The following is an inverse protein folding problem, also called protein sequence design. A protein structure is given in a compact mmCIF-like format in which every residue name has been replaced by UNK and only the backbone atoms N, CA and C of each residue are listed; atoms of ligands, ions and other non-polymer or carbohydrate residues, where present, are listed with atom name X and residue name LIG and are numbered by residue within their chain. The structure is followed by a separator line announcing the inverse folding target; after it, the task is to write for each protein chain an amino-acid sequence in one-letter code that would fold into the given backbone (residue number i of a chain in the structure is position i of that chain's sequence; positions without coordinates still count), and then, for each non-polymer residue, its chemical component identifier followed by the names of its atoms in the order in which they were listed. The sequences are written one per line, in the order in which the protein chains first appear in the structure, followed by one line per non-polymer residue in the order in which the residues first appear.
data_IF_371341199505
#
_entry.id   IF_371341199505
#
_cell.length_a   1.000
_cell.length_b   1.000
_cell.length_c   1.000
_cell.angle_alpha   90.00
_cell.angle_beta   90.00
_cell.angle_gamma   90.00
#
_symmetry.space_group_name_H-M   'P 1'
#
loop_
_entity.id
_entity.type
_entity.pdbx_description
1 polymer ?
#
# COMPACT_ATOMS: atom_id res chain seq x y z
N UNK A 1 -42.67 -11.80 -49.10
CA UNK A 1 -41.01 -12.54 -48.91
C UNK A 1 -40.50 -11.42 -47.74
N UNK A 2 -39.82 -12.07 -46.53
CA UNK A 2 -38.87 -12.23 -45.52
C UNK A 2 -37.33 -11.90 -46.10
N UNK A 3 -36.66 -10.81 -45.50
CA UNK A 3 -35.68 -10.86 -44.29
C UNK A 3 -36.32 -9.67 -43.33
N UNK A 4 -36.50 -9.69 -42.09
CA UNK A 4 -36.02 -10.70 -40.82
C UNK A 4 -34.33 -10.89 -41.17
N UNK A 5 -33.74 -9.16 -40.50
CA UNK A 5 -32.27 -9.54 -40.65
C UNK A 5 -32.00 -8.17 -39.57
N UNK A 6 -32.21 -7.43 -38.82
CA UNK A 6 -31.85 -6.41 -38.01
C UNK A 6 -31.52 -6.96 -36.71
N UNK A 7 -30.62 -7.90 -36.85
CA UNK A 7 -29.97 -8.61 -35.41
C UNK A 7 -28.48 -7.25 -35.40
N UNK A 8 -28.47 -6.87 -34.36
CA UNK A 8 -27.49 -7.17 -33.58
C UNK A 8 -26.10 -6.04 -33.99
N UNK A 9 -26.50 -4.76 -34.60
CA UNK A 9 -25.06 -3.86 -34.17
C UNK A 9 -24.98 -2.69 -33.33
N UNK A 10 -25.51 -2.76 -32.32
CA UNK A 10 -25.61 -1.65 -31.11
C UNK A 10 -24.80 -2.13 -29.91
N UNK A 11 -23.59 -2.89 -29.99
CA UNK A 11 -23.37 -3.18 -28.45
C UNK A 11 -22.02 -3.76 -28.39
N UNK A 12 -21.38 -2.92 -29.09
CA UNK A 12 -19.79 -2.96 -29.10
C UNK A 12 -18.96 -1.48 -28.13
N UNK A 13 -19.44 -1.40 -27.32
CA UNK A 13 -19.41 -0.51 -26.15
C UNK A 13 -17.92 -0.98 -26.33
N UNK A 14 -16.52 0.30 -26.85
CA UNK A 14 -15.41 0.30 -26.89
C UNK A 14 -14.88 0.29 -25.04
N UNK A 15 -14.53 -0.90 -25.14
CA UNK A 15 -13.41 -1.45 -23.47
C UNK A 15 -12.29 -0.76 -24.26
N UNK A 16 -12.49 0.59 -23.70
CA UNK A 16 -10.79 1.27 -24.27
C UNK A 16 -10.43 0.83 -22.83
N UNK A 17 -8.89 0.54 -22.83
CA UNK A 17 -8.12 -0.14 -22.04
C UNK A 17 -8.11 1.13 -20.75
N UNK A 18 -8.77 1.26 -19.51
CA UNK A 18 -8.80 2.05 -18.26
C UNK A 18 -6.82 1.84 -18.21
N UNK A 19 -6.33 2.71 -18.70
CA UNK A 19 -4.70 2.91 -18.58
C UNK A 19 -4.71 3.69 -17.44
N UNK A 20 -4.41 3.24 -16.15
CA UNK A 20 -4.33 3.58 -14.75
C UNK A 20 -2.40 3.94 -15.18
N UNK A 21 -1.97 4.76 -15.64
CA UNK A 21 -0.39 4.85 -16.74
C UNK A 21 -0.22 6.72 -16.42
N UNK A 22 -0.37 7.19 -15.22
CA UNK A 22 0.53 8.51 -14.78
C UNK A 22 1.27 8.69 -13.43
N UNK A 23 1.96 9.59 -13.26
CA UNK A 23 3.08 9.34 -12.81
C UNK A 23 2.25 9.31 -11.33
N UNK A 24 2.55 9.13 -10.18
CA UNK A 24 1.81 9.25 -8.53
C UNK A 24 2.36 10.80 -8.50
N UNK A 25 1.55 11.66 -7.55
CA UNK A 25 -0.13 11.09 -7.62
C UNK A 25 -1.50 11.43 -8.56
N UNK A 26 -0.92 11.67 -9.92
CA UNK A 26 -1.42 12.50 -10.50
C UNK A 26 -2.63 11.39 -11.22
N UNK A 27 -2.00 10.10 -11.29
CA UNK A 27 -2.81 8.91 -11.13
C UNK A 27 -3.59 9.16 -10.41
N UNK A 28 -4.15 9.06 -9.21
CA UNK A 28 -5.49 9.19 -8.20
C UNK A 28 -6.73 9.78 -8.39
N UNK A 29 -7.78 8.71 -8.50
CA UNK A 29 -8.59 9.11 -8.56
C UNK A 29 -9.37 10.40 -7.19
N UNK A 30 -10.39 10.93 -7.19
CA UNK A 30 -11.05 11.85 -6.40
C UNK A 30 -10.53 10.65 -4.59
N UNK A 31 -11.07 9.60 -4.81
CA UNK A 31 -11.17 8.62 -3.71
C UNK A 31 -9.82 8.63 -2.75
N UNK A 32 -9.05 8.43 -4.21
CA UNK A 32 -7.77 7.84 -3.50
C UNK A 32 -6.59 9.19 -3.02
N UNK A 33 -6.85 10.57 -3.92
CA UNK A 33 -6.90 11.56 -3.31
C UNK A 33 -7.16 11.91 -1.82
N UNK A 34 -8.35 11.85 -1.90
CA UNK A 34 -9.17 11.71 -0.12
C UNK A 34 -8.85 10.98 0.76
N UNK A 35 -8.27 9.80 0.71
CA UNK A 35 -7.61 8.74 1.23
C UNK A 35 -6.12 9.71 1.49
N UNK A 36 -5.59 9.82 1.08
CA UNK A 36 -4.04 10.76 1.04
C UNK A 36 -4.40 12.01 2.28
N UNK A 37 -5.01 12.42 1.67
CA UNK A 37 -5.49 14.10 2.34
C UNK A 37 -5.67 13.84 3.96
N UNK A 38 -6.55 12.22 4.15
CA UNK A 38 -6.73 11.69 5.53
C UNK A 38 -5.89 11.06 6.50
N UNK A 39 -4.20 10.82 5.49
CA UNK A 39 -3.67 10.00 5.98
C UNK A 39 -3.18 10.19 7.92
N UNK A 40 -3.03 11.30 8.01
CA UNK A 40 -2.35 11.53 9.22
C UNK A 40 -3.42 11.25 10.59
N UNK A 41 -4.52 11.75 9.82
CA UNK A 41 -5.79 11.24 11.21
C UNK A 41 -6.15 9.72 10.90
N UNK A 42 -6.15 9.30 9.72
CA UNK A 42 -6.22 7.72 10.04
C UNK A 42 -5.22 7.13 10.53
N UNK A 43 -3.60 7.21 10.23
CA UNK A 43 -2.73 6.89 11.14
C UNK A 43 -2.67 7.10 12.62
N UNK A 44 -3.05 8.41 13.10
CA UNK A 44 -3.46 8.42 14.53
C UNK A 44 -4.47 7.39 15.28
N UNK A 45 -5.55 6.99 14.25
CA UNK A 45 -6.57 6.67 15.00
C UNK A 45 -6.21 5.38 15.06
N UNK A 46 -5.30 4.31 13.50
CA UNK A 46 -5.14 3.30 13.42
C UNK A 46 -3.87 2.69 14.75
N UNK A 47 -2.85 3.94 15.25
CA UNK A 47 -1.93 3.45 16.23
C UNK A 47 -3.03 3.78 17.52
N UNK A 48 -3.64 4.23 17.88
CA UNK A 48 -4.84 4.24 19.02
C UNK A 48 -5.39 3.06 18.78
N UNK A 49 -5.60 2.58 18.04
CA UNK A 49 -6.54 1.38 18.32
C UNK A 49 -5.82 -0.18 18.29
N UNK A 50 -4.50 0.11 17.32
CA UNK A 50 -3.45 -0.78 17.77
C UNK A 50 -2.90 -1.15 19.57
N UNK A 51 -3.00 0.35 19.89
CA UNK A 51 -2.52 0.32 21.79
C UNK A 51 -3.47 -0.34 22.43
N UNK A 52 -4.74 0.08 22.30
CA UNK A 52 -5.81 -0.25 23.07
C UNK A 52 -6.06 -2.28 22.24
N UNK A 53 -6.17 -2.46 21.34
CA UNK A 53 -6.05 -3.86 20.85
C UNK A 53 -5.39 -4.73 20.77
N UNK A 54 -4.00 -4.31 20.57
CA UNK A 54 -3.17 -5.44 20.18
C UNK A 54 -2.60 -6.19 21.57
N UNK A 55 -1.98 -7.25 21.24
CA UNK A 55 -1.13 -8.14 21.93
C UNK A 55 0.07 -7.61 22.70
N UNK A 56 0.46 -7.21 24.05
CA UNK A 56 1.12 -6.39 24.99
C UNK A 56 2.81 -6.58 24.05
N UNK A 57 2.94 -7.49 23.69
CA UNK A 57 4.48 -7.72 22.85
C UNK A 57 4.44 -7.15 21.98
N UNK A 58 3.72 -7.47 20.90
CA UNK A 58 3.45 -6.63 19.62
C UNK A 58 3.39 -5.00 19.96
N UNK A 59 2.67 -4.75 20.56
CA UNK A 59 2.49 -2.82 20.75
C UNK A 59 4.19 -2.31 21.72
N UNK A 60 4.46 -3.54 22.04
CA UNK A 60 5.70 -2.87 22.92
C UNK A 60 7.24 -2.72 21.63
N UNK A 61 7.06 -3.55 20.43
CA UNK A 61 6.77 -3.02 19.21
C UNK A 61 6.66 -2.35 18.14
N UNK A 62 5.70 -1.92 18.25
CA UNK A 62 5.03 -1.03 17.71
C UNK A 62 5.62 0.66 18.44
N UNK A 63 5.93 0.59 19.77
CA UNK A 63 6.36 1.74 20.27
C UNK A 63 7.84 1.45 20.06
N UNK A 64 8.73 0.77 20.09
CA UNK A 64 10.00 1.01 19.64
C UNK A 64 10.04 1.68 18.38
N UNK A 65 9.37 1.49 17.15
CA UNK A 65 8.92 1.83 15.74
C UNK A 65 8.42 3.45 16.15
N UNK A 66 7.60 3.74 16.85
CA UNK A 66 7.33 4.90 16.80
C UNK A 66 8.09 6.06 17.80
N UNK A 67 9.48 5.33 18.43
CA UNK A 67 10.33 6.26 18.99
C UNK A 67 10.88 7.36 17.76
N UNK A 68 10.88 6.86 16.76
CA UNK A 68 12.07 7.19 15.61
C UNK A 68 11.39 8.70 15.08
N UNK A 69 12.01 9.30 14.82
CA UNK A 69 11.46 10.78 14.19
C UNK A 69 11.41 10.47 12.39
N UNK A 70 10.07 10.65 11.79
CA UNK A 70 9.87 10.37 10.36
C UNK A 70 10.73 11.51 10.00
N UNK A 71 11.59 11.27 9.05
CA UNK A 71 12.65 11.90 8.26
C UNK A 71 12.48 11.58 6.60
N UNK A 72 12.66 12.78 6.24
CA UNK A 72 12.48 12.68 4.49
C UNK A 72 13.71 12.31 4.25
N UNK A 73 13.95 11.02 3.08
CA UNK A 73 14.92 10.46 3.21
C UNK A 73 14.79 10.91 1.21
N UNK A 74 16.04 10.86 0.87
CA UNK A 74 16.53 10.56 -0.84
C UNK A 74 16.82 9.14 -0.95
N UNK A 75 16.16 8.54 -1.98
CA UNK A 75 16.10 7.83 -2.71
C UNK A 75 17.39 6.64 -2.68
N UNK A 76 18.36 7.29 -3.06
CA UNK A 76 19.42 7.02 -2.75
C UNK A 76 19.87 6.35 -1.47
N UNK A 77 19.48 6.88 -0.26
CA UNK A 77 19.82 6.32 0.79
C UNK A 77 19.54 5.17 1.14
N UNK A 78 18.11 5.19 0.69
CA UNK A 78 17.27 3.91 1.09
C UNK A 78 17.37 2.66 -0.24
N UNK A 79 18.54 3.12 -1.05
CA UNK A 79 18.58 2.09 -2.04
C UNK A 79 19.80 1.00 -0.83
N UNK A 80 19.34 -0.70 -1.46
CA UNK A 80 19.79 -1.61 -0.72
C UNK A 80 19.76 -2.72 -0.50
N UNK A 81 20.26 -3.94 -0.10
CA UNK A 81 19.15 -4.79 0.68
C UNK A 81 19.57 -4.25 2.46
N UNK A 82 18.18 -4.19 2.87
CA UNK A 82 17.82 -4.47 4.14
C UNK A 82 17.82 -5.63 5.32
N UNK A 83 17.48 -5.67 6.52
CA UNK A 83 17.02 -6.41 6.62
C UNK A 83 15.43 -6.15 7.69
N UNK A 84 14.22 -6.22 6.73
CA UNK A 84 12.96 -5.66 6.73
C UNK A 84 11.52 -6.39 7.92
N UNK A 85 10.61 -5.73 8.03
CA UNK A 85 9.73 -5.76 8.71
C UNK A 85 8.49 -5.19 8.72
N UNK A 86 7.00 -6.07 8.96
CA UNK A 86 6.25 -5.12 8.55
C UNK A 86 5.15 -5.08 9.42
N UNK A 87 4.61 -3.54 10.33
CA UNK A 87 4.26 -3.75 11.18
C UNK A 87 2.39 -3.07 10.60
N UNK A 88 1.41 -4.08 10.47
CA UNK A 88 -0.08 -3.71 10.31
C UNK A 88 -1.18 -3.07 11.06
N UNK A 89 -1.42 -2.04 10.99
CA UNK A 89 -2.33 -1.01 12.11
C UNK A 89 -3.31 -1.03 11.39
N UNK A 90 -4.79 -0.79 11.64
CA UNK A 90 -6.23 -0.95 11.14
C UNK A 90 -7.01 -2.10 11.10
N UNK A 91 -7.97 -1.86 10.83
CA UNK A 91 -9.44 -3.30 10.55
C UNK A 91 -8.90 -4.14 10.03
N UNK A 92 -9.63 -5.52 9.92
CA UNK A 92 -10.05 -6.03 10.98
C UNK A 92 -9.30 -6.41 12.21
N UNK A 93 -7.84 -6.43 12.11
CA UNK A 93 -6.88 -6.96 12.86
C UNK A 93 -6.03 -5.47 13.97
N UNK A 94 -6.33 -4.54 14.81
CA UNK A 94 -5.70 -3.41 15.19
C UNK A 94 -4.10 -3.71 15.22
N UNK A 95 -3.49 -4.78 15.09
CA UNK A 95 -2.68 -4.61 15.24
C UNK A 95 -1.79 -6.42 14.84
N UNK A 96 -0.98 -6.26 13.68
CA UNK A 96 -0.11 -7.46 13.25
C UNK A 96 1.41 -7.35 12.87
N UNK A 97 2.23 -7.89 13.81
CA UNK A 97 3.77 -7.64 13.56
C UNK A 97 4.20 -9.40 12.71
N UNK A 98 4.64 -8.78 11.83
CA UNK A 98 4.95 -9.93 11.65
C UNK A 98 7.17 -9.89 11.74
N UNK A 99 7.37 -11.21 11.15
CA UNK A 99 8.93 -10.98 11.36
C UNK A 99 9.68 -10.76 10.30
N UNK A 100 11.01 -10.77 10.65
CA UNK A 100 11.52 -10.16 10.07
C UNK A 100 12.37 -11.34 8.34
N UNK A 101 12.27 -10.32 7.55
CA UNK A 101 13.09 -10.67 5.83
C UNK A 101 13.89 -10.10 5.14
N UNK A 102 14.45 -10.50 4.52
CA UNK A 102 15.85 -9.99 3.50
C UNK A 102 14.72 -9.04 2.40
N UNK A 103 15.39 -7.84 1.81
CA UNK A 103 14.36 -7.22 1.28
C UNK A 103 15.34 -6.50 0.40
N UNK A 104 15.40 -5.68 -0.45
CA UNK A 104 16.00 -4.60 -1.39
C UNK A 104 14.92 -3.27 -1.56
N UNK A 105 15.33 -2.54 -1.74
CA UNK A 105 14.97 -1.28 -1.71
C UNK A 105 15.66 -0.55 -3.36
N UNK A 106 14.92 -0.76 -4.11
CA UNK A 106 15.49 0.07 -5.67
C UNK A 106 14.88 0.76 -5.92
N UNK A 107 15.30 1.81 -7.06
CA UNK A 107 14.90 3.16 -7.87
C UNK A 107 14.42 2.49 -8.93
N UNK A 108 13.40 2.27 -9.50
CA UNK A 108 13.20 1.93 -11.03
C UNK A 108 12.32 2.97 -12.09
N UNK A 109 13.21 4.13 -11.50
CA UNK A 109 12.24 5.22 -12.67
C UNK A 109 11.14 5.72 -12.59
N UNK A 110 10.38 4.54 -11.80
CA UNK A 110 8.83 4.98 -11.92
C UNK A 110 8.87 5.61 -9.99
N UNK A 111 9.86 5.41 -9.14
CA UNK A 111 10.25 5.67 -7.63
C UNK A 111 10.41 4.48 -6.90
N UNK A 112 10.20 4.47 -5.88
CA UNK A 112 11.38 3.20 -4.44
C UNK A 112 10.29 2.00 -4.59
N UNK A 113 11.03 1.12 -5.45
CA UNK A 113 10.17 -0.21 -5.44
C UNK A 113 10.73 -1.17 -4.09
N UNK A 114 10.22 -1.85 -3.06
CA UNK A 114 10.22 -2.62 -2.20
C UNK A 114 10.50 -4.11 -2.89
N UNK A 115 11.60 -4.99 -3.02
CA UNK A 115 11.38 -6.56 -3.13
C UNK A 115 11.56 -7.04 -2.35
N UNK A 116 10.91 -8.27 -2.28
CA UNK A 116 11.20 -9.27 -0.85
C UNK A 116 12.14 -9.93 -1.65
N UNK A 117 13.30 -10.68 -0.86
CA UNK A 117 14.47 -11.41 -0.88
C UNK A 117 14.53 -12.61 -0.19
N UNK A 118 13.62 -12.86 0.36
CA UNK A 118 13.33 -14.33 1.52
C UNK A 118 12.44 -13.85 2.68
N UNK A 119 12.52 -14.66 3.53
CA UNK A 119 11.67 -14.88 4.67
C UNK A 119 10.04 -14.75 4.94
N UNK A 120 9.39 -16.48 5.49
CA UNK A 120 7.95 -16.12 5.91
C UNK A 120 7.47 -14.94 5.81
N UNK A 121 6.25 -14.68 5.50
CA UNK A 121 5.27 -13.69 5.72
C UNK A 121 4.42 -14.45 6.56
N UNK A 122 4.27 -14.60 8.25
CA UNK A 122 3.65 -15.78 8.74
C UNK A 122 1.79 -15.10 8.40
N UNK A 123 1.17 -15.87 7.52
CA UNK A 123 -0.20 -15.62 7.59
C UNK A 123 -0.81 -15.91 8.56
#
# INVERSE_FOLDING_TARGET
MIPRLALAAGLLLAALPARADGPFPDMLDATGRARLQAFDETRAAAIEAARRGGASIDVAVLERVLEGEAQAQAPAVLAGEWQCRTLKLGSPIPLTVHGWFRCRIADDAAGLRLEKLGGLQRT
#
